data_IF_986306514683
#
_entry.id   IF_986306514683
#
_cell.length_a   1.000
_cell.length_b   1.000
_cell.length_c   1.000
_cell.angle_alpha   90.00
_cell.angle_beta   90.00
_cell.angle_gamma   90.00
#
_symmetry.space_group_name_H-M   'P 1'
#
loop_
_entity.id
_entity.type
_entity.pdbx_description
1 polymer ?
#
# COMPACT_ATOMS: atom_id res chain seq x y z
N UNK A 1 2.94 -9.91 -9.37
CA UNK A 1 1.82 -9.19 -9.72
C UNK A 1 1.71 -8.66 -11.38
N UNK A 2 1.15 -8.64 -12.25
CA UNK A 2 1.69 -8.98 -13.40
C UNK A 2 0.42 -8.10 -13.97
N UNK A 3 0.91 -6.83 -14.32
CA UNK A 3 -0.15 -5.88 -15.13
C UNK A 3 0.51 -5.84 -16.73
N UNK A 4 -0.30 -6.10 -17.61
CA UNK A 4 0.26 -5.92 -19.08
C UNK A 4 0.28 -4.37 -19.51
N UNK A 5 1.70 -4.60 -19.97
CA UNK A 5 2.49 -2.90 -20.43
C UNK A 5 1.79 -2.74 -21.52
N UNK A 6 0.58 -3.60 -22.49
CA UNK A 6 -0.07 -3.70 -23.71
C UNK A 6 -1.66 -4.06 -23.53
N UNK A 7 -2.73 -3.64 -23.04
CA UNK A 7 -3.80 -4.35 -22.93
C UNK A 7 -4.47 -5.32 -24.16
N UNK A 8 -4.36 -4.68 -25.22
CA UNK A 8 -4.65 -5.25 -26.61
C UNK A 8 -6.00 -4.76 -26.79
N UNK A 9 -6.26 -3.34 -25.91
CA UNK A 9 -7.51 -2.66 -25.92
C UNK A 9 -7.39 -1.65 -26.73
N UNK A 10 -8.58 -1.17 -27.98
CA UNK A 10 -8.36 0.43 -28.16
C UNK A 10 -8.30 1.70 -27.44
N UNK A 11 -9.01 1.07 -26.28
CA UNK A 11 -9.35 2.36 -25.24
C UNK A 11 -9.74 1.93 -24.05
N UNK A 12 -9.34 2.08 -23.13
CA UNK A 12 -10.04 1.62 -21.98
C UNK A 12 -9.95 2.87 -20.59
N UNK A 13 -10.29 2.62 -19.59
CA UNK A 13 -10.76 3.31 -18.38
C UNK A 13 -11.01 2.76 -17.45
N UNK A 14 -10.70 3.28 -15.93
CA UNK A 14 -11.54 2.99 -14.58
C UNK A 14 -13.15 3.80 -14.43
N UNK A 15 -13.91 2.64 -14.17
CA UNK A 15 -14.94 3.17 -13.35
C UNK A 15 -15.31 2.67 -11.75
N UNK A 16 -16.63 3.41 -10.86
CA UNK A 16 -16.90 3.27 -10.08
C UNK A 16 -15.26 3.03 -9.07
N UNK A 17 -14.85 3.80 -9.16
CA UNK A 17 -13.64 4.26 -8.01
C UNK A 17 -14.39 5.03 -7.13
N UNK A 18 -13.75 4.19 -5.93
CA UNK A 18 -14.23 4.68 -4.74
C UNK A 18 -12.85 4.37 -3.72
N UNK A 19 -13.15 5.01 -2.36
CA UNK A 19 -12.16 5.33 -1.72
C UNK A 19 -12.01 4.00 -0.73
N UNK A 20 -11.22 2.92 -0.24
CA UNK A 20 -11.78 2.07 0.81
C UNK A 20 -11.08 2.79 2.38
N UNK A 21 -10.76 3.94 2.32
CA UNK A 21 -9.75 4.29 3.40
C UNK A 21 -8.59 3.85 3.60
N UNK A 22 -8.19 3.67 4.92
CA UNK A 22 -6.90 3.96 5.56
C UNK A 22 -6.35 2.18 6.13
N UNK A 23 -5.14 1.77 5.70
CA UNK A 23 -5.28 0.57 6.53
C UNK A 23 -3.29 0.14 6.70
N UNK A 24 -3.53 -0.37 8.16
CA UNK A 24 -1.77 -0.85 8.35
C UNK A 24 -1.52 -2.03 7.54
N UNK A 25 -0.53 -1.92 7.27
CA UNK A 25 0.27 -3.62 6.76
C UNK A 25 0.01 -4.57 7.42
N UNK A 26 0.42 -5.68 7.66
CA UNK A 26 0.52 -6.71 8.35
C UNK A 26 2.31 -7.34 7.92
N UNK A 27 3.19 -7.01 6.96
CA UNK A 27 4.59 -6.84 7.81
C UNK A 27 5.16 -6.02 7.92
N UNK A 28 5.77 -6.05 8.99
CA UNK A 28 6.68 -4.92 9.71
C UNK A 28 7.76 -4.60 8.61
N UNK A 29 8.03 -2.93 8.67
CA UNK A 29 8.99 -2.68 7.79
C UNK A 29 10.21 -2.28 8.65
N UNK A 30 9.75 -2.22 9.69
CA UNK A 30 11.16 -2.05 10.84
C UNK A 30 10.95 -2.11 12.48
N UNK A 31 11.56 -2.85 13.33
CA UNK A 31 11.42 -3.32 14.64
C UNK A 31 12.33 -2.70 15.20
N UNK A 32 11.83 -2.74 16.37
CA UNK A 32 12.88 -2.49 17.72
C UNK A 32 12.64 -3.19 18.98
N UNK A 33 13.48 -4.02 19.61
CA UNK A 33 12.82 -4.68 20.98
C UNK A 33 14.29 -4.79 21.82
N UNK A 34 14.17 -4.83 23.42
CA UNK A 34 14.71 -4.69 24.62
C UNK A 34 14.37 -4.92 26.02
N UNK A 35 14.82 -5.18 26.71
CA UNK A 35 14.53 -5.29 28.26
C UNK A 35 14.62 -3.91 28.32
N UNK A 36 13.63 -3.61 29.44
CA UNK A 36 13.89 -2.20 30.05
C UNK A 36 14.47 -2.15 31.33
N UNK A 37 14.35 -1.45 31.99
CA UNK A 37 14.50 -0.28 31.62
C UNK A 37 15.38 0.74 30.42
N UNK A 38 14.66 1.10 29.82
CA UNK A 38 15.17 1.43 27.98
C UNK A 38 13.75 1.97 26.99
N UNK A 39 14.67 2.72 26.02
CA UNK A 39 13.96 3.47 25.12
C UNK A 39 14.38 2.53 23.74
N UNK A 40 13.06 2.14 23.54
CA UNK A 40 13.41 1.57 21.52
C UNK A 40 12.88 2.77 20.91
N UNK A 41 13.79 2.46 20.03
CA UNK A 41 13.71 3.65 18.60
C UNK A 41 14.29 2.95 17.59
N UNK A 42 12.60 3.80 17.03
CA UNK A 42 13.37 2.96 15.01
C UNK A 42 13.38 4.32 14.55
N UNK A 43 14.55 4.67 13.55
CA UNK A 43 14.94 6.07 12.69
C UNK A 43 15.37 5.29 11.52
N UNK A 44 15.02 5.20 10.42
CA UNK A 44 15.00 4.11 9.44
C UNK A 44 13.83 4.92 8.07
N UNK A 45 14.84 4.79 6.73
CA UNK A 45 13.72 5.32 5.49
C UNK A 45 13.25 4.01 4.95
N UNK A 46 12.11 3.67 4.83
CA UNK A 46 11.78 2.30 4.19
C UNK A 46 11.16 3.04 2.67
N UNK A 47 12.04 2.46 1.73
CA UNK A 47 11.52 2.06 0.40
C UNK A 47 10.18 1.53 -0.09
N UNK A 48 8.93 1.97 0.36
CA UNK A 48 7.54 1.06 0.13
C UNK A 48 6.89 1.09 -1.11
N UNK A 49 6.69 0.18 -1.88
CA UNK A 49 5.72 0.05 -3.50
C UNK A 49 4.59 0.13 -3.01
N UNK A 50 3.77 0.80 -4.28
CA UNK A 50 2.32 0.63 -4.05
C UNK A 50 1.74 -0.93 -4.29
N UNK A 51 0.80 -1.04 -4.08
CA UNK A 51 -0.02 -2.82 -3.76
C UNK A 51 -1.00 -2.45 -4.51
N UNK A 52 -1.02 -3.53 -5.92
CA UNK A 52 -2.32 -3.59 -6.84
C UNK A 52 -2.75 -5.05 -6.73
N UNK A 53 -4.10 -5.39 -7.51
CA UNK A 53 -4.56 -6.66 -7.44
C UNK A 53 -3.97 -7.00 -8.58
N UNK A 54 -3.65 -8.19 -7.75
CA UNK A 54 -2.83 -9.64 -8.95
C UNK A 54 -2.84 -9.72 -10.09
N UNK A 55 -4.41 -9.49 -10.87
CA UNK A 55 -4.61 -9.43 -12.28
C UNK A 55 -5.24 -8.28 -12.57
N UNK A 56 -4.65 -7.26 -13.12
CA UNK A 56 -5.57 -5.92 -13.67
C UNK A 56 -4.68 -6.68 -14.71
N UNK A 57 -5.90 -5.92 -16.11
CA UNK A 57 -6.15 -6.62 -17.22
C UNK A 57 -6.21 -5.34 -17.92
N UNK A 58 -5.83 -4.10 -17.88
CA UNK A 58 -5.39 -2.70 -17.84
C UNK A 58 -4.27 -2.24 -17.65
N UNK A 59 -3.51 -1.07 -18.49
CA UNK A 59 -2.80 -0.66 -18.51
C UNK A 59 -2.17 0.18 -16.75
N UNK A 60 -0.79 0.25 -16.77
CA UNK A 60 -1.07 0.81 -15.21
C UNK A 60 -0.96 2.32 -15.65
N UNK A 61 -0.77 3.04 -16.67
CA UNK A 61 -1.21 4.88 -16.43
C UNK A 61 -2.27 4.84 -16.96
N UNK A 62 -3.43 3.78 -17.44
CA UNK A 62 -5.03 4.26 -16.83
C UNK A 62 -5.76 3.91 -15.43
N UNK A 63 -4.78 2.81 -14.83
CA UNK A 63 -4.79 3.00 -13.10
C UNK A 63 -4.55 4.06 -12.78
N UNK A 64 -3.06 4.14 -12.91
CA UNK A 64 -2.80 5.43 -12.01
C UNK A 64 -3.39 6.99 -12.40
N UNK A 65 -3.97 7.01 -13.74
CA UNK A 65 -5.37 8.27 -13.80
C UNK A 65 -6.43 8.02 -13.10
N UNK A 66 -6.99 6.86 -13.01
CA UNK A 66 -8.44 6.78 -12.30
C UNK A 66 -8.11 6.50 -10.85
N UNK A 67 -7.41 6.30 -10.57
CA UNK A 67 -6.98 6.21 -8.75
C UNK A 67 -5.86 7.88 -7.97
N UNK A 68 -5.67 8.22 -9.45
CA UNK A 68 -5.33 9.60 -9.35
C UNK A 68 -3.47 9.84 -8.42
N UNK A 69 -3.05 8.74 -8.54
CA UNK A 69 -1.47 8.60 -8.35
C UNK A 69 -0.73 7.70 -8.88
N UNK A 70 0.64 8.17 -9.46
CA UNK A 70 1.42 6.89 -9.99
C UNK A 70 1.19 5.73 -9.17
N UNK A 71 0.94 4.59 -10.14
CA UNK A 71 1.29 3.01 -9.27
C UNK A 71 2.38 2.39 -9.30
N UNK A 72 2.73 2.87 -9.80
CA UNK A 72 4.65 2.06 -10.61
C UNK A 72 5.37 2.77 -9.51
N UNK A 73 5.33 3.69 -8.44
CA UNK A 73 6.66 4.13 -8.06
C UNK A 73 6.69 3.98 -6.66
N UNK A 74 7.33 3.29 -6.22
CA UNK A 74 7.22 3.34 -4.47
C UNK A 74 7.92 4.51 -3.76
N UNK A 75 7.72 4.93 -2.92
CA UNK A 75 7.82 6.39 -2.17
C UNK A 75 8.88 5.67 -1.04
N UNK A 76 9.64 6.72 -1.07
CA UNK A 76 10.29 6.55 0.68
C UNK A 76 9.19 6.71 2.35
N UNK A 77 9.45 6.33 3.07
CA UNK A 77 8.99 6.18 4.35
C UNK A 77 9.54 6.57 5.32
N UNK A 78 9.80 7.67 5.75
CA UNK A 78 10.96 7.78 6.97
C UNK A 78 10.01 7.29 8.27
N UNK A 79 10.66 6.17 8.76
CA UNK A 79 9.69 5.92 10.22
C UNK A 79 10.83 6.27 11.00
N UNK A 80 10.27 6.91 11.84
CA UNK A 80 10.41 7.84 13.31
C UNK A 80 9.56 7.07 14.49
N UNK A 81 10.09 6.96 15.52
CA UNK A 81 9.37 6.51 16.74
C UNK A 81 10.18 6.21 17.53
N UNK A 82 9.72 5.99 18.72
CA UNK A 82 9.98 5.69 20.10
C UNK A 82 9.00 5.51 21.03
N UNK A 83 9.73 4.22 22.11
CA UNK A 83 8.87 3.99 23.35
C UNK A 83 9.56 3.33 24.16
N UNK A 84 9.30 3.78 25.62
CA UNK A 84 9.63 3.17 26.40
C UNK A 84 9.39 2.13 27.03
N UNK A 85 10.04 1.53 27.44
CA UNK A 85 10.34 0.37 28.16
C UNK A 85 10.37 0.23 29.58
N UNK A 86 9.61 -0.70 30.19
CA UNK A 86 9.37 -0.84 31.87
C UNK A 86 10.65 -1.26 32.19
N UNK A 87 11.06 -1.07 33.72
CA UNK A 87 11.97 -1.73 34.46
C UNK A 87 11.47 -2.80 34.51
N UNK A 88 12.11 -4.64 34.24
CA UNK A 88 11.78 -5.57 34.53
C UNK A 88 10.69 -6.62 33.33
N UNK A 89 10.40 -5.45 32.28
CA UNK A 89 9.60 -5.78 31.17
C UNK A 89 10.43 -5.95 30.14
N UNK A 90 10.27 -6.41 29.01
CA UNK A 90 10.50 -6.55 27.40
C UNK A 90 9.84 -6.25 26.61
N UNK A 91 10.33 -4.90 25.96
CA UNK A 91 9.31 -4.23 24.78
C UNK A 91 9.59 -4.60 23.57
N UNK A 92 8.79 -4.32 22.69
CA UNK A 92 8.87 -4.65 21.22
C UNK A 92 7.71 -3.50 20.72
N UNK A 93 8.50 -2.93 20.14
CA UNK A 93 7.96 -1.87 18.96
C UNK A 93 7.98 -2.44 17.59
N UNK A 94 6.96 -2.69 16.88
CA UNK A 94 7.06 -3.07 15.61
C UNK A 94 6.85 -1.35 15.04
N UNK A 95 7.37 -1.27 13.63
CA UNK A 95 6.67 -0.21 12.25
C UNK A 95 5.73 -1.00 11.59
N UNK A 96 4.83 -0.93 11.19
CA UNK A 96 3.91 -1.53 9.52
C UNK A 96 4.02 -0.38 8.43
N UNK A 97 3.87 -0.31 6.93
CA UNK A 97 3.65 0.69 6.23
C UNK A 97 2.13 1.02 5.95
N UNK A 98 1.56 2.30 6.68
CA UNK A 98 0.10 2.27 6.37
C UNK A 98 -0.45 3.00 4.82
N UNK A 99 -1.36 1.97 3.99
CA UNK A 99 -1.84 2.19 2.96
C UNK A 99 -3.17 3.18 2.66
N UNK A 100 -3.49 3.72 1.80
CA UNK A 100 -4.60 4.59 1.48
C UNK A 100 -5.04 3.83 0.52
N UNK A 101 -6.33 2.88 0.09
CA UNK A 101 -7.10 2.21 -0.71
C UNK A 101 -7.88 2.50 -1.66
N UNK A 102 -7.64 2.38 -2.67
CA UNK A 102 -9.05 2.91 -4.00
C UNK A 102 -9.49 1.26 -4.25
N UNK A 103 -10.80 1.17 -4.77
CA UNK A 103 -11.64 0.33 -5.32
C UNK A 103 -11.90 0.49 -6.70
N UNK A 104 -12.04 -0.07 -7.68
CA UNK A 104 -11.95 0.36 -8.69
C UNK A 104 -13.06 -1.10 -9.42
N UNK A 105 -13.43 -1.05 -11.20
CA UNK A 105 -13.71 -1.51 -12.04
C UNK A 105 -12.86 -1.33 -13.16
N UNK A 106 -12.05 -2.10 -14.01
CA UNK A 106 -11.20 -1.97 -15.15
C UNK A 106 -12.34 -1.81 -16.43
N UNK A 107 -12.63 -1.12 -17.41
CA UNK A 107 -12.84 -1.34 -18.52
C UNK A 107 -12.21 -1.54 -20.18
N UNK A 108 -12.44 -1.80 -21.03
CA UNK A 108 -11.70 -1.60 -22.32
C UNK A 108 -12.66 -1.50 -23.31
N UNK A 109 -11.78 -1.71 -24.51
CA UNK A 109 -13.39 -1.55 -25.90
C UNK A 109 -12.29 -1.65 -26.86
N UNK A 110 -12.90 -2.37 -27.84
CA UNK A 110 -11.85 -2.35 -29.40
C UNK A 110 -12.98 -1.59 -30.43
N UNK A 111 -13.65 -0.37 -29.77
CA UNK A 111 -14.12 0.49 -31.25
C UNK A 111 -15.32 0.27 -31.12
N UNK A 112 -16.18 -0.63 -30.27
CA UNK A 112 -17.41 -1.04 -29.60
C UNK A 112 -17.81 -0.71 -28.45
N UNK A 113 -18.98 -1.59 -28.01
CA UNK A 113 -19.20 -1.57 -26.46
C UNK A 113 -18.47 -1.60 -25.40
N UNK A 114 -18.30 -0.63 -23.88
CA UNK A 114 -17.35 -0.99 -23.61
C UNK A 114 -17.58 -2.31 -22.36
N UNK A 115 -16.32 -2.95 -21.96
CA UNK A 115 -16.93 -4.10 -22.00
C UNK A 115 -15.85 -4.18 -20.51
N UNK A 116 -16.33 -4.71 -19.22
CA UNK A 116 -15.54 -4.68 -17.38
C UNK A 116 -14.75 -5.98 -17.72
N UNK A 117 -13.31 -5.63 -17.96
CA UNK A 117 -11.95 -6.49 -17.76
C UNK A 117 -11.68 -6.98 -16.58
N UNK A 118 -12.05 -6.19 -15.47
CA UNK A 118 -11.48 -6.78 -13.99
C UNK A 118 -12.95 -6.00 -13.29
N UNK A 119 -13.06 -6.49 -12.44
CA UNK A 119 -14.80 -6.46 -10.91
C UNK A 119 -13.46 -6.20 -9.76
N UNK A 120 -13.92 -5.21 -9.10
CA UNK A 120 -13.46 -5.01 -7.59
C UNK A 120 -12.05 -5.11 -7.56
N UNK A 121 -11.60 -4.42 -8.18
CA UNK A 121 -10.05 -4.47 -8.35
C UNK A 121 -9.40 -3.01 -7.22
N UNK A 122 -8.18 -3.55 -6.43
CA UNK A 122 -8.14 -2.58 -5.46
C UNK A 122 -6.33 -1.68 -5.73
N UNK A 123 -6.23 -1.04 -5.06
CA UNK A 123 -5.01 -0.41 -5.30
C UNK A 123 -4.84 0.32 -4.13
N UNK A 124 -3.21 -0.04 -3.59
CA UNK A 124 -3.10 0.70 -1.92
C UNK A 124 -1.41 1.37 -2.68
N UNK A 125 -1.65 2.97 -1.92
CA UNK A 125 -0.90 3.68 -1.95
C UNK A 125 -0.13 4.10 -0.32
N UNK A 126 1.16 3.71 -0.83
CA UNK A 126 1.85 3.41 0.83
C UNK A 126 1.75 5.42 1.14
N UNK A 127 1.67 5.60 2.38
CA UNK A 127 0.98 7.41 3.16
C UNK A 127 1.75 7.09 4.10
N UNK A 128 2.17 6.38 5.06
CA UNK A 128 2.97 6.50 5.91
C UNK A 128 3.25 5.55 7.16
N UNK A 129 3.28 5.63 8.47
CA UNK A 129 3.36 4.16 9.39
C UNK A 129 2.84 4.07 10.45
N UNK A 130 2.25 2.78 10.77
CA UNK A 130 1.15 2.37 11.82
C UNK A 130 2.81 1.67 12.72
N UNK A 131 2.64 2.24 14.21
CA UNK A 131 3.20 1.56 15.47
C UNK A 131 2.22 0.85 15.86
N UNK A 132 2.97 -0.64 16.36
CA UNK A 132 2.33 -1.21 17.38
C UNK A 132 3.73 -1.74 18.72
N UNK A 133 3.20 -1.24 19.62
CA UNK A 133 3.61 -1.68 20.73
C UNK A 133 3.43 -3.25 21.85
N UNK A 134 4.04 -4.31 21.98
CA UNK A 134 3.76 -4.91 22.82
C UNK A 134 4.84 -4.84 24.20
N UNK A 135 4.33 -5.54 25.06
CA UNK A 135 4.86 -5.47 26.50
C UNK A 135 5.08 -7.38 26.79
N UNK A 136 6.08 -8.17 27.62
CA UNK A 136 5.88 -9.05 28.28
C UNK A 136 6.76 -8.72 29.46
#
# INVERSE_FOLDING_TARGET
MTTKASSGWLAERLINVRSLGTSCGKTPIAEASGRGKMTLRIDQTESVSTSLSANINVTKGVVSAGVGWDVTKSRSITVSGSKEVPSGKYGTLKAYAKYSGKKFDAQGTNGGSWMTVGHNQTAYKPIGVCFKYSQR
#
